data_IF_489693777701
#
_entry.id   IF_489693777701
#
_cell.length_a   1.000
_cell.length_b   1.000
_cell.length_c   1.000
_cell.angle_alpha   90.00
_cell.angle_beta   90.00
_cell.angle_gamma   90.00
#
_symmetry.space_group_name_H-M   'P 1'
#
loop_
_entity.id
_entity.type
_entity.pdbx_description
1 polymer ?
#
# COMPACT_ATOMS: atom_id res chain seq x y z
N UNK A 1 -45.60 -24.01 24.29
CA UNK A 1 -45.73 -24.74 23.69
C UNK A 1 -45.11 -23.39 22.23
N UNK A 2 -45.71 -22.76 22.19
CA UNK A 2 -45.50 -21.33 21.53
C UNK A 2 -44.07 -20.24 21.46
N UNK A 3 -43.67 -20.54 23.01
CA UNK A 3 -42.09 -19.54 23.37
C UNK A 3 -41.03 -20.67 23.10
N UNK A 4 -40.89 -22.19 23.67
CA UNK A 4 -40.23 -22.89 23.49
C UNK A 4 -40.04 -23.45 21.88
N UNK A 5 -40.62 -22.77 20.73
CA UNK A 5 -40.61 -23.23 19.68
C UNK A 5 -39.72 -21.70 19.06
N UNK A 6 -40.52 -20.87 19.83
CA UNK A 6 -38.97 -19.67 19.09
C UNK A 6 -38.01 -19.58 19.95
N UNK A 7 -37.81 -19.82 20.40
CA UNK A 7 -36.43 -19.80 21.19
C UNK A 7 -35.58 -20.67 20.46
N UNK A 8 -36.06 -22.43 20.08
CA UNK A 8 -35.18 -23.07 18.80
C UNK A 8 -34.97 -22.56 17.85
N UNK A 9 -35.87 -21.49 17.04
CA UNK A 9 -36.00 -21.00 15.55
C UNK A 9 -34.89 -19.84 16.16
N UNK A 10 -34.85 -18.96 17.05
CA UNK A 10 -33.62 -17.80 16.95
C UNK A 10 -32.54 -18.34 17.35
N UNK A 11 -32.28 -19.35 18.08
CA UNK A 11 -31.63 -20.44 18.08
C UNK A 11 -30.56 -20.79 17.10
N UNK A 12 -31.49 -21.84 15.80
CA UNK A 12 -31.05 -21.97 15.09
C UNK A 12 -30.73 -21.13 13.91
N UNK A 13 -31.58 -20.02 13.90
CA UNK A 13 -30.91 -18.81 12.81
C UNK A 13 -29.23 -18.55 13.60
N UNK A 14 -29.29 -18.12 14.89
CA UNK A 14 -27.99 -17.62 15.29
C UNK A 14 -27.04 -18.66 15.02
N UNK A 15 -27.25 -19.80 14.42
CA UNK A 15 -26.08 -20.65 15.00
C UNK A 15 -25.61 -20.60 12.93
N UNK A 16 -26.90 -20.53 12.06
CA UNK A 16 -26.71 -20.85 11.12
C UNK A 16 -25.36 -19.35 10.33
N UNK A 17 -25.61 -18.31 11.06
CA UNK A 17 -25.73 -16.84 10.48
C UNK A 17 -24.22 -16.51 11.14
N UNK A 18 -24.07 -17.53 12.57
CA UNK A 18 -22.26 -17.99 13.03
C UNK A 18 -21.70 -18.64 11.88
N UNK A 19 -22.06 -19.65 11.35
CA UNK A 19 -21.72 -20.62 10.47
C UNK A 19 -21.05 -20.00 9.70
N UNK A 20 -22.03 -18.96 8.61
CA UNK A 20 -21.92 -18.52 7.20
C UNK A 20 -20.81 -17.38 7.46
N UNK A 21 -20.41 -16.82 8.69
CA UNK A 21 -19.39 -15.92 8.94
C UNK A 21 -17.87 -16.74 8.76
N UNK A 22 -17.44 -17.47 8.70
CA UNK A 22 -16.30 -18.81 8.38
C UNK A 22 -15.75 -19.02 7.45
N UNK A 23 -16.83 -18.88 6.13
CA UNK A 23 -16.48 -19.69 4.98
C UNK A 23 -15.59 -18.63 3.91
N UNK A 24 -15.44 -17.78 4.30
CA UNK A 24 -15.60 -16.41 3.64
C UNK A 24 -13.90 -15.91 3.48
N UNK A 25 -12.87 -16.54 3.59
CA UNK A 25 -11.62 -16.00 3.30
C UNK A 25 -11.25 -15.93 2.54
N UNK A 26 -11.86 -14.51 1.84
CA UNK A 26 -11.44 -13.72 0.27
C UNK A 26 -9.78 -13.35 0.50
N UNK A 27 -9.18 -14.75 -0.17
CA UNK A 27 -7.87 -14.08 0.04
C UNK A 27 -7.50 -13.25 -1.68
N UNK A 28 -7.84 -12.17 -1.66
CA UNK A 28 -6.88 -10.86 -3.12
C UNK A 28 -5.67 -11.55 -2.99
N UNK A 29 -5.82 -12.66 -4.27
CA UNK A 29 -4.40 -12.21 -4.74
C UNK A 29 -3.38 -11.69 -5.47
N UNK A 30 -2.79 -11.16 -5.15
CA UNK A 30 -2.12 -9.70 -6.17
C UNK A 30 -1.68 -11.34 -7.55
N UNK A 31 -2.30 -10.87 -8.86
CA UNK A 31 -1.89 -10.86 -10.17
C UNK A 31 -0.30 -11.04 -9.76
N UNK A 32 0.18 -12.58 -10.41
CA UNK A 32 1.64 -12.62 -10.17
C UNK A 32 2.41 -11.76 -11.06
N UNK A 33 3.53 -10.73 -10.85
CA UNK A 33 4.22 -10.08 -11.78
C UNK A 33 5.06 -10.69 -12.62
N UNK A 34 5.40 -10.52 -14.11
CA UNK A 34 5.80 -10.83 -15.02
C UNK A 34 7.31 -10.81 -14.49
N UNK A 35 8.35 -11.05 -14.96
CA UNK A 35 9.92 -11.09 -15.02
C UNK A 35 10.98 -9.78 -14.95
N UNK A 36 10.21 -8.93 -15.73
CA UNK A 36 10.27 -7.60 -16.18
C UNK A 36 10.05 -6.55 -14.52
N UNK A 37 8.54 -7.18 -14.37
CA UNK A 37 7.85 -6.15 -12.94
C UNK A 37 8.35 -6.36 -11.72
N UNK A 38 8.67 -7.81 -11.95
CA UNK A 38 9.76 -8.14 -10.75
C UNK A 38 10.72 -7.74 -10.35
N UNK A 39 11.56 -6.90 -12.00
CA UNK A 39 12.96 -6.63 -11.82
C UNK A 39 12.59 -4.95 -11.91
N UNK A 40 11.73 -4.86 -12.19
CA UNK A 40 11.33 -2.99 -11.73
C UNK A 40 11.11 -3.36 -10.01
N UNK A 41 10.30 -3.82 -9.69
CA UNK A 41 9.77 -3.82 -7.96
C UNK A 41 11.36 -3.84 -7.21
N UNK A 42 12.19 -5.19 -7.67
CA UNK A 42 13.53 -4.68 -7.36
C UNK A 42 14.21 -3.61 -7.60
N UNK A 43 14.26 -3.01 -8.37
CA UNK A 43 14.84 -1.27 -8.63
C UNK A 43 14.22 -0.49 -7.84
N UNK A 44 12.73 -0.62 -7.88
CA UNK A 44 12.38 0.73 -6.73
C UNK A 44 12.78 0.89 -5.37
N UNK A 45 12.82 -0.66 -4.89
CA UNK A 45 13.73 -0.63 -3.48
C UNK A 45 15.12 -0.76 -3.04
N UNK A 46 15.54 -0.62 -4.31
CA UNK A 46 17.16 -0.84 -4.12
C UNK A 46 17.76 0.61 -3.61
N UNK A 47 18.33 0.30 -2.51
CA UNK A 47 19.03 2.00 -2.04
C UNK A 47 20.31 1.82 -2.91
N UNK A 48 20.99 0.96 -3.59
CA UNK A 48 22.18 0.99 -4.09
C UNK A 48 22.63 1.78 -5.17
N UNK A 49 21.39 2.06 -5.53
CA UNK A 49 21.29 2.70 -6.97
C UNK A 49 21.39 4.43 -6.88
N UNK A 50 21.35 4.82 -5.36
CA UNK A 50 21.61 6.63 -4.65
C UNK A 50 23.15 6.31 -4.60
N UNK A 51 23.71 7.47 -5.11
CA UNK A 51 25.29 7.78 -5.22
C UNK A 51 25.79 7.15 -3.42
N UNK A 52 25.40 7.43 -1.98
CA UNK A 52 26.18 7.20 -0.99
C UNK A 52 25.20 6.21 -0.83
N UNK A 53 24.08 5.09 -1.29
CA UNK A 53 23.87 3.91 -0.64
C UNK A 53 22.24 3.89 -0.02
N UNK A 54 22.21 5.28 -0.01
CA UNK A 54 21.09 5.50 1.58
C UNK A 54 19.60 5.70 0.89
N UNK A 55 19.32 5.63 0.08
CA UNK A 55 18.17 5.93 -0.84
C UNK A 55 17.28 5.63 -1.94
N UNK A 56 16.36 5.20 -1.85
CA UNK A 56 15.65 4.14 -3.04
C UNK A 56 14.16 5.27 -4.15
N UNK A 57 13.87 4.65 -4.69
CA UNK A 57 12.71 5.32 -5.41
C UNK A 57 11.49 5.14 -4.30
N UNK A 58 11.36 4.04 -3.80
CA UNK A 58 10.60 4.08 -2.42
C UNK A 58 10.76 5.26 -1.27
N UNK A 59 11.85 5.60 -1.37
CA UNK A 59 11.96 6.61 -0.02
C UNK A 59 11.07 8.09 -0.19
N UNK A 60 10.92 8.06 -1.22
CA UNK A 60 10.62 9.26 -1.62
C UNK A 60 9.21 9.51 -2.50
N UNK A 61 8.69 7.81 -2.55
CA UNK A 61 7.74 7.27 -3.37
C UNK A 61 6.51 6.12 -2.64
N UNK A 62 6.52 6.44 -1.43
CA UNK A 62 6.30 5.37 -0.15
C UNK A 62 4.54 5.08 -0.51
N UNK A 63 4.72 3.15 -0.58
CA UNK A 63 3.26 2.42 -0.44
C UNK A 63 2.12 2.80 0.02
N UNK A 64 2.66 3.09 1.43
CA UNK A 64 1.94 3.73 2.66
C UNK A 64 1.28 5.23 2.38
N UNK A 65 1.47 5.98 1.07
CA UNK A 65 1.72 7.47 1.05
C UNK A 65 0.48 7.48 -0.70
N UNK A 66 0.02 6.07 -1.02
CA UNK A 66 0.01 6.07 -2.17
C UNK A 66 1.14 6.18 -3.59
N UNK A 67 2.41 6.32 -3.47
CA UNK A 67 3.37 6.46 -4.02
C UNK A 67 4.07 7.75 -3.98
N UNK A 68 3.46 8.50 -2.78
CA UNK A 68 4.15 9.88 -2.93
C UNK A 68 4.85 10.15 -1.48
N UNK A 69 5.96 11.55 -1.16
CA UNK A 69 5.93 11.38 0.49
C UNK A 69 5.33 10.86 1.48
N UNK A 70 6.20 9.88 2.18
CA UNK A 70 5.37 8.94 2.98
C UNK A 70 5.77 9.40 4.54
N UNK A 71 7.06 10.66 4.58
CA UNK A 71 7.06 11.33 5.65
C UNK A 71 6.12 12.70 6.25
N UNK A 72 5.64 12.29 7.34
CA UNK A 72 4.59 13.48 7.81
C UNK A 72 5.36 14.38 8.28
N UNK A 73 6.60 14.39 9.03
CA UNK A 73 7.59 15.51 9.19
C UNK A 73 7.90 16.45 8.14
N UNK A 74 8.55 15.86 7.34
CA UNK A 74 9.06 16.53 6.12
C UNK A 74 7.31 17.25 5.00
N UNK A 75 6.53 16.63 5.27
CA UNK A 75 5.21 17.13 4.44
C UNK A 75 4.98 18.09 5.30
N UNK A 76 4.93 18.13 6.52
CA UNK A 76 4.79 19.43 7.54
C UNK A 76 5.20 20.72 7.20
N UNK A 77 6.40 20.36 6.39
CA UNK A 77 8.05 21.42 6.43
C UNK A 77 7.95 21.94 4.88
N UNK A 78 6.97 22.10 4.21
CA UNK A 78 7.20 22.04 2.89
C UNK A 78 7.44 20.70 1.84
N UNK A 79 7.41 19.91 2.10
CA UNK A 79 7.06 19.01 1.89
C UNK A 79 8.33 17.92 0.72
N UNK A 80 9.42 18.67 0.57
CA UNK A 80 10.25 18.56 -0.71
C UNK A 80 11.15 17.69 0.46
N UNK A 81 11.58 16.84 0.03
CA UNK A 81 12.60 15.30 0.29
C UNK A 81 13.90 15.53 -0.07
N UNK A 82 14.82 15.40 0.95
CA UNK A 82 16.03 15.02 0.86
C UNK A 82 16.63 14.53 0.05
N UNK A 83 17.65 14.65 -0.87
CA UNK A 83 17.95 13.84 -1.60
C UNK A 83 19.75 12.81 -1.13
N UNK A 84 19.81 12.22 -1.85
CA UNK A 84 20.83 11.27 -1.50
C UNK A 84 22.14 11.55 -0.79
N UNK A 85 22.52 13.27 -1.33
CA UNK A 85 23.31 13.65 -0.54
C UNK A 85 23.09 14.95 0.79
N UNK A 86 23.50 14.73 1.89
CA UNK A 86 22.62 15.38 2.78
C UNK A 86 23.12 17.00 2.80
N UNK A 87 21.88 17.64 3.28
CA UNK A 87 21.86 19.43 2.94
C UNK A 87 21.29 19.52 1.61
N UNK A 88 20.95 18.53 0.47
CA UNK A 88 20.68 18.63 -0.85
C UNK A 88 19.48 18.25 -0.90
N UNK A 89 18.68 19.23 -1.50
CA UNK A 89 17.00 18.87 -1.88
C UNK A 89 16.55 19.78 -3.24
N UNK A 90 15.57 18.72 -3.74
CA UNK A 90 15.19 18.87 -4.99
C UNK A 90 14.40 20.74 -4.75
N UNK A 91 13.56 20.88 -5.86
CA UNK A 91 12.03 22.13 -5.45
C UNK A 91 10.73 21.75 -5.17
N UNK A 92 10.73 20.70 -5.26
CA UNK A 92 9.24 20.04 -5.45
C UNK A 92 9.34 18.92 -4.34
N UNK A 93 7.67 18.62 -4.29
CA UNK A 93 7.41 17.53 -3.55
C UNK A 93 7.65 16.46 -4.44
N UNK A 94 7.86 15.15 -4.06
CA UNK A 94 7.58 13.82 -5.19
C UNK A 94 6.26 13.68 -5.51
N UNK A 95 5.67 13.33 -6.86
CA UNK A 95 4.48 13.51 -7.68
C UNK A 95 4.27 12.03 -7.01
N UNK A 96 3.17 11.51 -6.77
CA UNK A 96 2.75 10.19 -6.96
C UNK A 96 3.00 9.36 -8.04
N UNK A 97 3.77 8.17 -8.20
CA UNK A 97 4.05 7.21 -9.11
C UNK A 97 3.01 6.33 -9.00
N UNK A 98 2.09 6.31 -8.41
CA UNK A 98 0.46 5.58 -8.79
C UNK A 98 0.13 6.49 -10.13
N UNK A 99 -1.06 5.46 -10.69
CA UNK A 99 -1.06 6.14 -12.23
C UNK A 99 -0.41 6.94 -13.03
N UNK A 100 0.68 6.97 -12.72
CA UNK A 100 1.68 8.21 -13.52
C UNK A 100 1.37 7.29 -15.21
N UNK A 101 0.74 7.49 -16.20
CA UNK A 101 0.54 7.20 -17.51
C UNK A 101 1.54 7.68 -18.01
N UNK A 102 1.85 7.00 -19.23
CA UNK A 102 2.79 7.75 -19.89
C UNK A 102 2.82 9.04 -20.41
N UNK A 103 3.15 10.36 -20.15
CA UNK A 103 3.01 11.16 -20.48
C UNK A 103 2.57 11.73 -22.01
N UNK A 104 1.20 12.48 -22.47
CA UNK A 104 1.06 12.39 -23.25
C UNK A 104 2.11 12.96 -24.61
N UNK A 105 2.56 12.33 -25.66
CA UNK A 105 4.00 12.79 -26.56
C UNK A 105 2.87 14.13 -27.27
#
# INVERSE_FOLDING_TARGET
>A
MRIAKMLTIAASTCALLLAMAWTSTVTAQDPALTPVEELGKAIFFDTALSINGNQACATCHGLDAGWTGPDVAVNLHGAVYEGSVPGQFGARKPLSAAYATFSPI
#
